data_IF_515908091115
#
_entry.id   IF_515908091115
#
_cell.length_a   1.000
_cell.length_b   1.000
_cell.length_c   1.000
_cell.angle_alpha   90.00
_cell.angle_beta   90.00
_cell.angle_gamma   90.00
#
_symmetry.space_group_name_H-M   'P 1'
#
loop_
_entity.id
_entity.type
_entity.pdbx_description
1 polymer ?
#
# COMPACT_ATOMS: atom_id res chain seq x y z
N UNK A 1 5.23 -5.66 -14.47
CA UNK A 1 3.77 -5.25 -15.35
C UNK A 1 3.52 -4.52 -14.02
N UNK A 2 2.38 -3.45 -14.15
CA UNK A 2 1.48 -2.90 -13.19
C UNK A 2 1.16 -3.74 -12.47
N UNK A 3 1.26 -3.75 -11.36
CA UNK A 3 0.27 -4.89 -10.37
C UNK A 3 -1.22 -5.03 -10.42
N UNK A 4 -1.64 -4.21 -10.40
CA UNK A 4 -3.13 -4.08 -11.47
C UNK A 4 -3.17 -5.23 -12.28
N UNK A 5 -2.70 -5.02 -13.08
CA UNK A 5 -2.50 -6.01 -14.72
C UNK A 5 -2.01 -7.01 -14.34
N UNK A 6 -1.19 -7.67 -13.49
CA UNK A 6 -0.83 -9.07 -13.18
C UNK A 6 -2.31 -9.60 -12.21
N UNK A 7 -2.37 -8.75 -11.23
CA UNK A 7 -3.40 -9.41 -10.39
C UNK A 7 -4.68 -10.08 -11.39
N UNK A 8 -5.22 -9.28 -12.29
CA UNK A 8 -5.91 -8.79 -13.17
C UNK A 8 -5.79 -10.15 -14.03
N UNK A 9 -4.77 -10.04 -14.73
CA UNK A 9 -3.98 -11.47 -15.55
C UNK A 9 -4.15 -12.98 -14.82
N UNK A 10 -4.04 -12.80 -13.33
CA UNK A 10 -4.06 -14.09 -12.80
C UNK A 10 -5.25 -14.74 -12.15
N UNK A 11 -6.39 -13.70 -12.23
CA UNK A 11 -7.94 -14.28 -12.32
C UNK A 11 -8.05 -14.70 -13.55
N UNK A 12 -7.87 -13.78 -14.51
CA UNK A 12 -8.43 -14.34 -15.94
C UNK A 12 -8.03 -15.23 -16.87
N UNK A 13 -6.90 -15.64 -16.38
CA UNK A 13 -5.72 -16.48 -17.64
C UNK A 13 -5.61 -18.00 -16.81
N UNK A 14 -6.22 -18.90 -17.78
CA UNK A 14 -5.87 -20.61 -16.79
C UNK A 14 -4.08 -20.50 -16.60
N UNK A 15 -3.76 -21.06 -15.91
CA UNK A 15 -2.96 -21.35 -15.29
C UNK A 15 -2.16 -20.12 -14.67
N UNK A 16 -2.34 -19.15 -14.89
CA UNK A 16 -2.05 -18.10 -14.73
C UNK A 16 -0.92 -18.06 -12.82
N UNK A 17 -0.11 -17.59 -12.52
CA UNK A 17 0.89 -17.27 -11.11
C UNK A 17 1.12 -16.04 -10.77
N UNK A 18 0.64 -15.90 -9.82
CA UNK A 18 0.86 -14.46 -8.77
C UNK A 18 1.98 -14.70 -7.84
N UNK A 19 3.15 -14.25 -7.83
CA UNK A 19 4.24 -13.75 -6.67
C UNK A 19 4.39 -12.57 -6.38
N UNK A 20 4.58 -12.25 -5.61
CA UNK A 20 4.01 -12.24 -4.21
C UNK A 20 2.75 -11.54 -3.86
N UNK A 21 1.78 -12.12 -3.07
CA UNK A 21 0.45 -11.06 -2.99
C UNK A 21 0.35 -11.70 -1.84
N UNK A 22 -0.46 -10.28 -0.55
CA UNK A 22 -0.85 -10.49 0.30
C UNK A 22 -2.40 -11.15 0.40
N UNK A 23 -2.64 -12.20 0.93
CA UNK A 23 -3.70 -13.01 1.90
C UNK A 23 -4.81 -12.32 2.10
N UNK A 24 -6.19 -11.97 1.56
CA UNK A 24 -6.88 -11.31 2.17
C UNK A 24 -8.15 -12.34 2.32
N UNK A 25 -9.60 -11.75 3.18
CA UNK A 25 -10.44 -12.48 2.92
C UNK A 25 -11.54 -12.06 1.50
N UNK A 26 -11.03 -10.94 1.21
CA UNK A 26 -11.48 -10.49 -0.38
C UNK A 26 -10.89 -11.52 -1.27
N UNK A 27 -10.30 -11.98 -0.76
CA UNK A 27 -8.80 -12.80 -2.42
C UNK A 27 -9.20 -14.13 -2.20
N UNK A 28 -9.82 -14.79 -0.58
CA UNK A 28 -9.44 -16.22 -0.26
C UNK A 28 -9.72 -16.88 -1.69
N UNK A 29 -11.33 -16.74 -2.18
CA UNK A 29 -11.94 -17.31 -3.21
C UNK A 29 -11.46 -17.47 -4.89
N UNK A 30 -10.68 -16.63 -5.00
CA UNK A 30 -9.89 -15.87 -5.96
C UNK A 30 -8.76 -16.83 -6.40
N UNK A 31 -7.89 -17.14 -5.43
CA UNK A 31 -6.72 -18.02 -5.40
C UNK A 31 -6.50 -19.07 -5.08
N UNK A 32 -6.01 -20.50 -5.53
CA UNK A 32 -5.28 -21.12 -4.51
C UNK A 32 -4.23 -21.35 -4.07
N UNK A 33 -3.82 -20.68 -2.63
CA UNK A 33 -3.05 -20.63 -1.82
C UNK A 33 -1.97 -21.58 -1.45
N UNK A 34 -0.83 -21.17 -1.71
CA UNK A 34 0.57 -22.24 -1.33
C UNK A 34 1.13 -21.12 -0.07
N UNK A 35 0.82 -21.58 1.01
CA UNK A 35 1.63 -21.51 2.44
C UNK A 35 1.94 -19.78 2.54
N UNK A 36 2.33 -19.24 3.54
CA UNK A 36 2.53 -18.15 3.68
C UNK A 36 3.88 -18.28 3.56
N UNK A 37 4.54 -17.03 3.16
CA UNK A 37 5.96 -17.06 2.65
C UNK A 37 6.55 -16.06 3.48
N UNK A 38 6.13 -15.09 4.31
CA UNK A 38 6.47 -14.01 4.71
C UNK A 38 4.81 -12.81 5.81
N UNK A 39 5.09 -12.97 7.15
CA UNK A 39 4.32 -11.65 7.49
C UNK A 39 4.25 -10.46 6.96
N UNK A 40 3.15 -9.64 6.30
CA UNK A 40 3.27 -8.61 6.27
C UNK A 40 2.45 -7.59 6.88
N UNK A 41 3.52 -6.20 6.94
CA UNK A 41 2.81 -5.19 7.82
C UNK A 41 2.35 -4.05 6.76
N UNK A 42 1.10 -3.76 6.45
CA UNK A 42 0.42 -2.75 5.94
C UNK A 42 0.03 -1.71 6.91
N UNK A 43 0.96 -0.76 6.48
CA UNK A 43 0.93 0.87 7.70
C UNK A 43 0.54 1.90 6.40
N UNK A 44 0.09 3.18 7.55
CA UNK A 44 0.21 4.15 6.56
C UNK A 44 1.76 4.57 7.01
N UNK A 45 2.46 5.36 6.27
CA UNK A 45 3.61 6.05 6.03
C UNK A 45 3.34 7.66 6.00
N UNK A 46 3.94 7.88 6.56
CA UNK A 46 4.28 9.95 6.38
C UNK A 46 5.70 10.08 6.65
N UNK A 47 6.03 11.58 6.38
CA UNK A 47 7.17 11.65 6.49
C UNK A 47 7.31 12.19 8.10
N UNK A 48 8.84 11.99 8.28
CA UNK A 48 8.83 12.25 9.69
C UNK A 48 9.16 13.49 9.61
N UNK A 49 8.35 14.22 11.12
CA UNK A 49 8.47 15.58 11.05
C UNK A 49 6.93 16.59 10.60
N UNK A 50 6.51 15.62 9.49
CA UNK A 50 4.97 16.04 9.05
C UNK A 50 3.80 16.01 10.22
N UNK A 51 4.57 15.84 11.42
CA UNK A 51 3.72 16.12 13.07
C UNK A 51 1.87 15.68 12.63
N UNK A 52 2.34 14.55 11.62
CA UNK A 52 0.88 13.79 11.00
C UNK A 52 0.14 12.68 12.35
N UNK A 53 -0.42 13.13 13.23
CA UNK A 53 -1.05 12.10 13.80
C UNK A 53 -2.67 11.50 13.55
N UNK A 54 -2.39 10.15 13.64
CA UNK A 54 -3.98 9.43 13.14
C UNK A 54 -4.60 8.88 14.64
N UNK A 55 -5.61 9.36 15.18
CA UNK A 55 -6.02 8.54 16.10
C UNK A 55 -7.30 7.58 15.87
N UNK A 56 -8.06 7.81 14.59
CA UNK A 56 -8.82 7.04 13.88
C UNK A 56 -8.61 6.49 12.26
N UNK A 57 -8.75 5.83 11.91
CA UNK A 57 -8.83 5.34 10.35
C UNK A 57 -8.97 6.48 9.28
N UNK A 58 -10.84 7.16 9.85
CA UNK A 58 -11.54 8.10 9.36
C UNK A 58 -10.54 9.30 9.08
N UNK A 59 -9.39 9.86 9.90
CA UNK A 59 -8.82 10.66 9.46
C UNK A 59 -7.59 10.72 8.49
N UNK A 60 -7.48 9.74 7.78
CA UNK A 60 -7.23 10.11 6.83
C UNK A 60 -7.38 10.70 5.51
N UNK A 61 -8.64 10.38 5.42
CA UNK A 61 -9.16 11.35 4.50
C UNK A 61 -9.14 13.00 4.43
N UNK A 62 -8.47 13.13 5.86
CA UNK A 62 -8.28 14.44 5.80
C UNK A 62 -6.96 15.12 5.22
N UNK A 63 -6.11 14.31 5.16
CA UNK A 63 -4.73 14.25 4.00
C UNK A 63 -4.55 13.67 2.39
N UNK A 64 -3.32 14.33 1.57
CA UNK A 64 -3.29 13.49 0.22
C UNK A 64 -3.08 12.22 0.61
N UNK A 65 -3.56 11.13 0.77
CA UNK A 65 -2.94 9.46 0.49
C UNK A 65 -2.69 8.75 -0.65
N UNK A 66 -1.60 8.73 -0.66
CA UNK A 66 -1.45 7.76 -2.22
C UNK A 66 -1.01 5.98 -2.03
N UNK A 67 -2.40 5.58 -3.02
CA UNK A 67 -1.90 4.23 -2.62
C UNK A 67 -1.51 3.49 -4.26
N UNK A 68 -1.67 1.99 -4.01
CA UNK A 68 -1.44 1.24 -5.44
C UNK A 68 -2.40 1.02 -6.18
N UNK A 69 -3.19 1.55 -7.11
CA UNK A 69 -4.03 0.79 -7.58
C UNK A 69 -4.62 -1.22 -7.42
N UNK A 70 -5.54 -1.44 -7.05
CA UNK A 70 -5.88 -2.70 -6.26
C UNK A 70 -5.59 -3.08 -5.48
N UNK A 71 -4.12 -3.14 -4.88
CA UNK A 71 -3.01 -3.37 -4.28
C UNK A 71 -3.77 -3.39 -3.04
N UNK A 72 -3.08 -4.32 -1.70
CA UNK A 72 -3.58 -4.24 -0.17
C UNK A 72 -4.01 -3.41 0.73
N UNK A 73 -3.23 -2.20 0.42
CA UNK A 73 -3.19 -1.27 1.02
C UNK A 73 -4.62 -0.01 0.51
N UNK A 74 -4.81 -0.23 -0.88
CA UNK A 74 -6.22 0.65 -1.45
C UNK A 74 -7.00 -0.12 -0.97
N UNK A 75 -7.28 -1.40 -1.21
CA UNK A 75 -8.33 -2.57 -0.34
C UNK A 75 -9.06 -2.52 0.95
N UNK A 76 -7.53 -2.09 2.05
CA UNK A 76 -7.71 -1.76 3.59
C UNK A 76 -8.51 -0.42 3.85
N UNK A 77 -8.12 0.74 3.23
CA UNK A 77 -8.82 1.71 3.42
C UNK A 77 -10.03 1.91 2.58
N UNK A 78 -10.36 1.43 1.60
CA UNK A 78 -11.59 0.91 0.80
C UNK A 78 -12.88 0.44 2.23
N UNK A 79 -12.50 -1.06 2.90
CA UNK A 79 -12.81 -1.60 3.57
C UNK A 79 -12.75 -0.90 5.34
N UNK A 80 -12.22 0.16 5.78
CA UNK A 80 -11.95 1.18 6.60
C UNK A 80 -12.88 2.12 6.06
N UNK A 81 -13.55 2.31 5.12
CA UNK A 81 -14.48 3.37 4.57
C UNK A 81 -14.06 4.79 4.33
N UNK A 82 -12.99 4.46 3.84
CA UNK A 82 -12.37 5.90 3.28
C UNK A 82 -12.43 5.63 1.95
N UNK A 83 -13.38 7.25 1.31
CA UNK A 83 -13.33 6.86 -0.18
C UNK A 83 -12.58 6.82 -1.20
N UNK A 84 -12.41 6.18 -2.27
CA UNK A 84 -11.71 6.13 -3.02
C UNK A 84 -11.49 7.67 -3.68
N UNK A 85 -12.53 8.45 -3.86
CA UNK A 85 -12.10 9.76 -4.60
C UNK A 85 -11.11 10.88 -2.97
N UNK A 86 -10.43 10.12 -2.57
CA UNK A 86 -9.76 10.61 -1.22
C UNK A 86 -8.71 9.96 -1.63
N UNK A 87 -8.29 9.33 -2.38
CA UNK A 87 -7.14 8.46 -2.63
C UNK A 87 -6.07 8.98 -4.40
N UNK A 88 -4.91 9.07 -4.16
CA UNK A 88 -4.32 9.41 -4.94
C UNK A 88 -3.95 7.53 -5.80
N UNK A 89 -4.40 7.39 -6.60
CA UNK A 89 -3.62 6.02 -6.92
C UNK A 89 -2.86 6.10 -7.81
N UNK A 90 -1.47 5.63 -7.67
CA UNK A 90 -0.93 4.99 -9.00
C UNK A 90 -0.13 3.63 -9.28
N UNK A 91 0.34 3.46 -10.46
CA UNK A 91 0.57 2.09 -10.68
C UNK A 91 1.92 1.72 -10.33
N UNK A 92 2.75 2.90 -9.83
CA UNK A 92 4.35 2.48 -9.65
C UNK A 92 4.72 3.12 -8.18
N UNK A 93 5.12 2.19 -6.83
CA UNK A 93 5.48 2.43 -5.97
C UNK A 93 6.09 3.81 -5.79
N UNK A 94 7.81 3.80 -6.50
CA UNK A 94 8.36 5.03 -6.70
C UNK A 94 8.27 6.01 -6.52
N UNK A 95 6.86 6.08 -7.91
CA UNK A 95 6.03 7.59 -8.36
C UNK A 95 5.45 8.11 -6.70
N UNK A 96 4.57 6.97 -5.80
CA UNK A 96 4.08 7.57 -4.59
C UNK A 96 5.28 8.15 -3.84
N UNK A 97 6.34 7.07 -4.14
CA UNK A 97 7.60 7.53 -2.65
C UNK A 97 8.01 8.63 -3.28
N UNK A 98 8.51 8.99 -4.54
CA UNK A 98 8.59 10.36 -5.16
C UNK A 98 7.53 11.70 -4.57
N UNK A 99 6.55 11.07 -4.79
CA UNK A 99 5.17 12.63 -4.80
C UNK A 99 5.26 12.27 -3.34
N UNK A 100 5.80 11.82 -2.08
CA UNK A 100 5.71 11.59 -0.96
C UNK A 100 6.81 12.39 -0.34
N UNK A 101 8.07 12.26 -1.19
CA UNK A 101 9.23 13.31 -0.95
C UNK A 101 9.18 14.87 -1.37
N UNK A 102 8.20 14.99 -2.20
CA UNK A 102 8.13 16.19 -3.01
C UNK A 102 6.94 16.99 -2.47
N UNK A 103 6.00 16.62 -1.38
CA UNK A 103 5.10 16.94 -0.33
C UNK A 103 3.86 17.47 -1.46
N UNK A 104 3.89 16.32 -2.63
CA UNK A 104 2.45 16.15 -3.53
C UNK A 104 1.40 15.19 -2.87
N UNK A 105 1.60 14.29 -1.92
CA UNK A 105 0.91 13.52 -1.04
C UNK A 105 1.72 13.76 0.32
N UNK A 106 0.99 13.64 1.39
CA UNK A 106 0.84 13.18 2.99
C UNK A 106 1.16 12.08 3.05
N UNK A 107 0.74 11.05 2.82
CA UNK A 107 0.54 9.53 2.86
C UNK A 107 0.75 8.82 2.26
N UNK A 108 1.00 7.51 2.52
CA UNK A 108 1.18 6.51 1.80
C UNK A 108 0.34 5.11 2.62
N UNK A 109 -0.31 4.37 2.43
CA UNK A 109 -0.41 3.09 2.68
C UNK A 109 -0.31 2.07 2.05
N UNK A 110 0.64 1.47 2.19
CA UNK A 110 1.88 0.16 1.58
C UNK A 110 2.18 -0.67 2.64
N UNK A 111 2.65 -2.17 2.46
CA UNK A 111 3.50 -2.83 3.64
C UNK A 111 4.83 -1.84 3.50
N UNK A 112 4.96 -1.95 4.90
CA UNK A 112 5.84 -1.24 5.49
C UNK A 112 7.43 -2.13 4.73
N UNK A 113 7.76 -2.88 4.71
CA UNK A 113 9.25 -3.60 4.42
C UNK A 113 9.61 -3.45 2.78
N UNK A 114 8.53 -3.36 2.23
CA UNK A 114 8.56 -2.87 0.73
C UNK A 114 9.03 -0.98 0.33
N UNK A 115 7.92 -0.61 1.24
CA UNK A 115 8.18 0.85 1.22
C UNK A 115 9.25 1.14 1.35
N UNK A 116 10.34 0.63 2.64
CA UNK A 116 11.63 1.33 2.94
C UNK A 116 12.69 0.55 2.11
N UNK A 117 12.33 -0.29 1.45
CA UNK A 117 12.99 -0.93 0.31
C UNK A 117 12.78 0.18 -0.88
N UNK A 118 12.29 0.45 -1.35
CA UNK A 118 12.05 1.15 -2.82
C UNK A 118 12.59 2.80 -2.13
N UNK A 119 11.96 3.63 -0.85
CA UNK A 119 12.78 4.24 -0.28
C UNK A 119 14.20 4.23 -0.91
N UNK A 120 14.63 3.78 -0.30
CA UNK A 120 16.15 3.19 -0.60
C UNK A 120 16.52 2.69 -2.25
N UNK A 121 15.71 2.58 -2.68
CA UNK A 121 15.84 1.92 -4.24
C UNK A 121 16.25 3.68 -4.67
N UNK A 122 15.13 4.58 -4.44
CA UNK A 122 15.04 5.86 -4.72
C UNK A 122 16.12 6.79 -4.65
N UNK A 123 17.16 6.44 -3.67
CA UNK A 123 18.03 7.20 -3.35
C UNK A 123 17.66 7.91 -1.84
N UNK A 124 16.57 8.03 -1.03
CA UNK A 124 16.23 8.34 0.08
C UNK A 124 16.73 7.87 0.65
N UNK A 125 16.66 8.21 2.20
CA UNK A 125 17.11 7.55 3.25
C UNK A 125 15.86 7.68 3.79
N UNK A 126 15.63 5.79 4.41
CA UNK A 126 14.32 5.39 5.04
C UNK A 126 14.00 6.23 6.60
N UNK A 127 14.95 6.38 7.13
CA UNK A 127 14.57 7.25 7.94
C UNK A 127 13.87 8.64 8.31
N UNK A 128 13.89 9.44 6.68
CA UNK A 128 13.06 10.64 6.76
C UNK A 128 11.37 10.24 6.72
N UNK A 129 10.85 8.77 6.61
CA UNK A 129 9.88 8.44 7.12
C UNK A 129 9.43 7.79 8.04
N UNK A 130 8.38 8.02 8.46
CA UNK A 130 7.51 7.28 9.73
C UNK A 130 6.15 6.45 9.94
N UNK A 131 6.07 5.38 10.32
CA UNK A 131 4.68 4.68 10.25
C UNK A 131 3.88 5.11 11.09
N UNK A 132 2.82 5.89 10.87
CA UNK A 132 2.23 6.56 11.84
C UNK A 132 0.51 5.87 12.23
N UNK A 133 0.16 5.04 11.32
CA UNK A 133 -0.98 4.28 11.77
C UNK A 133 -0.53 2.45 11.29
N UNK A 134 -1.01 1.38 11.32
CA UNK A 134 -1.06 0.79 11.18
C UNK A 134 -2.39 -0.48 10.49
N UNK A 135 -2.49 -0.58 9.30
CA UNK A 135 -3.80 -0.88 8.78
C UNK A 135 -3.67 -2.57 9.13
N UNK A 136 -2.68 -3.18 9.07
CA UNK A 136 -3.02 -5.25 8.90
C UNK A 136 -1.40 -5.28 9.52
N UNK A 137 -1.54 -5.92 10.71
CA UNK A 137 -0.20 -7.14 10.53
C UNK A 137 -0.14 -8.55 10.31
N UNK A 138 0.48 -9.21 10.20
CA UNK A 138 0.28 -10.49 10.18
C UNK A 138 0.39 -11.48 8.76
#
# INVERSE_FOLDING_TARGET
>A
QPWARSYRSAILKKDGVLFSTTRTSHREELFHWVGPIDEIKVAVIARKGSNIKLGEPLEITSYKIGVIKDDVGEQMLLQYGVPRDSMQEATDVTMLAEQLVKKRIDLIAYDERSAHWWIKQAGYVPDQFETIYVLKQG
#
